data_IF_618673088247
#
_entry.id   IF_618673088247
#
_cell.length_a   1.000
_cell.length_b   1.000
_cell.length_c   1.000
_cell.angle_alpha   90.00
_cell.angle_beta   90.00
_cell.angle_gamma   90.00
#
_symmetry.space_group_name_H-M   'P 1'
#
loop_
_entity.id
_entity.type
_entity.pdbx_description
1 polymer ?
#
# COMPACT_ATOMS: atom_id res chain seq x y z
N UNK A 1 -9.42 -15.83 3.79
CA UNK A 1 -8.78 -14.08 3.90
C UNK A 1 -9.33 -13.17 3.78
N UNK A 2 -8.91 -12.03 4.60
CA UNK A 2 -9.86 -10.57 4.04
C UNK A 2 -9.17 -9.95 2.71
N UNK A 3 -10.43 -9.17 2.22
CA UNK A 3 -10.24 -7.94 0.93
C UNK A 3 -9.56 -7.33 2.34
N UNK A 4 -8.51 -6.16 1.66
CA UNK A 4 -7.85 -5.17 2.30
C UNK A 4 -7.47 -4.13 1.53
N UNK A 5 -8.83 -3.68 0.92
CA UNK A 5 -9.25 -2.49 0.01
C UNK A 5 -8.94 -1.12 0.95
N UNK A 6 -7.74 -0.50 0.34
CA UNK A 6 -7.53 0.93 0.92
C UNK A 6 -8.02 1.59 -0.43
N UNK A 7 -8.47 2.91 0.24
CA UNK A 7 -8.16 3.79 -0.93
C UNK A 7 -7.64 5.23 -0.86
N UNK A 8 -7.30 5.80 -1.48
CA UNK A 8 -6.54 7.14 -1.39
C UNK A 8 -7.45 8.38 -0.35
N UNK A 9 -6.72 8.74 0.30
CA UNK A 9 -7.71 9.86 1.25
C UNK A 9 -7.69 11.11 0.84
N UNK A 10 -7.04 11.10 -0.81
CA UNK A 10 -7.18 12.58 -1.15
C UNK A 10 -8.12 13.00 -3.24
N UNK A 11 -7.69 11.57 -3.39
CA UNK A 11 -8.47 11.46 -4.95
C UNK A 11 -9.74 10.12 -4.90
N UNK A 12 -9.60 9.04 -3.60
CA UNK A 12 -10.32 8.01 -3.27
C UNK A 12 -9.95 6.92 -4.38
N UNK A 13 -9.05 6.84 -5.05
CA UNK A 13 -8.55 5.61 -6.39
C UNK A 13 -8.20 5.01 -5.35
N UNK A 14 -8.75 3.35 -5.68
CA UNK A 14 -8.51 1.69 -4.99
C UNK A 14 -7.00 1.95 -5.22
N UNK A 15 -6.37 1.79 -3.62
CA UNK A 15 -5.17 1.34 -3.48
C UNK A 15 -4.83 -0.17 -3.74
N UNK A 16 -5.47 -0.67 -3.85
CA UNK A 16 -5.23 -2.53 -3.71
C UNK A 16 -4.88 -2.80 -5.32
N UNK A 17 -3.57 -3.08 -5.06
CA UNK A 17 -2.51 -4.03 -6.10
C UNK A 17 -2.79 -5.62 -6.39
N UNK A 18 -1.95 -6.34 -7.17
CA UNK A 18 -2.23 -7.21 -7.61
C UNK A 18 -2.40 -8.05 -6.63
N UNK A 19 -3.06 -9.50 -7.00
CA UNK A 19 -3.62 -10.70 -5.77
C UNK A 19 -2.10 -11.32 -5.81
N UNK A 20 -1.92 -11.87 -4.40
CA UNK A 20 -0.92 -12.28 -3.66
C UNK A 20 -0.92 -13.67 -4.47
N UNK A 21 0.13 -14.28 -5.11
CA UNK A 21 0.05 -15.99 -5.87
C UNK A 21 -0.16 -16.83 -3.92
N UNK A 22 -1.19 -17.59 -4.85
CA UNK A 22 -1.95 -18.51 -3.96
C UNK A 22 -1.25 -19.10 -2.89
N UNK A 23 -0.12 -19.80 -3.09
CA UNK A 23 0.90 -20.49 -2.91
C UNK A 23 1.38 -19.87 -1.66
N UNK A 24 1.74 -18.13 -1.77
CA UNK A 24 2.60 -16.96 -0.86
C UNK A 24 1.59 -16.68 0.25
N UNK A 25 0.26 -16.69 -0.06
CA UNK A 25 -1.05 -15.86 0.63
C UNK A 25 -0.97 -16.22 2.15
N UNK A 26 -0.39 -17.91 2.59
CA UNK A 26 -0.20 -18.53 3.97
C UNK A 26 0.52 -17.16 4.39
N UNK A 27 1.49 -16.79 3.72
CA UNK A 27 2.58 -15.93 4.46
C UNK A 27 1.95 -14.44 4.76
N UNK A 28 1.22 -14.10 3.97
CA UNK A 28 0.61 -12.64 4.34
C UNK A 28 -1.03 -12.86 4.84
N UNK A 29 -1.25 -11.70 6.01
CA UNK A 29 -2.78 -11.37 6.43
C UNK A 29 -3.58 -10.54 5.30
N UNK A 30 -3.14 -10.76 4.23
CA UNK A 30 -4.00 -10.18 3.04
C UNK A 30 -3.88 -10.84 1.83
N UNK A 31 -5.19 -10.70 0.74
CA UNK A 31 -5.30 -11.31 -0.37
C UNK A 31 -4.36 -10.61 -1.72
N UNK A 32 -4.18 -9.75 -1.33
CA UNK A 32 -3.47 -8.46 -2.08
C UNK A 32 -2.32 -7.73 -2.20
N UNK A 33 -1.60 -6.95 -2.94
CA UNK A 33 -0.73 -6.24 -2.57
C UNK A 33 -1.55 -5.06 -2.29
N UNK A 34 -0.33 -3.87 -1.60
CA UNK A 34 -0.62 -2.62 -1.98
C UNK A 34 -0.40 -1.84 -3.06
N UNK A 35 -0.81 -0.84 -3.46
CA UNK A 35 -0.14 -0.02 -4.81
C UNK A 35 0.12 1.52 -4.04
N UNK A 36 0.32 1.49 -2.80
CA UNK A 36 0.77 2.67 -2.21
C UNK A 36 3.03 2.58 -2.45
N UNK A 37 3.08 4.01 -2.35
CA UNK A 37 4.58 4.06 -2.94
C UNK A 37 4.96 4.72 -1.15
N UNK A 38 5.56 3.85 -0.50
CA UNK A 38 6.80 4.33 0.63
C UNK A 38 7.65 5.64 0.18
N UNK A 39 7.91 6.51 0.73
CA UNK A 39 8.60 7.21 0.99
C UNK A 39 9.60 7.12 1.95
N UNK A 40 10.83 6.62 1.87
CA UNK A 40 11.54 6.03 3.12
C UNK A 40 12.79 6.96 3.24
N UNK A 41 13.27 6.61 4.69
CA UNK A 41 14.65 7.88 5.17
C UNK A 41 15.25 6.87 5.58
N UNK A 42 16.42 6.74 4.52
CA UNK A 42 17.94 6.16 4.68
C UNK A 42 18.04 6.20 6.23
N UNK A 43 18.27 7.67 6.84
CA UNK A 43 18.42 8.40 8.47
C UNK A 43 17.38 6.68 9.52
N UNK A 44 16.87 7.32 9.39
CA UNK A 44 15.84 6.82 10.28
C UNK A 44 14.97 5.15 9.69
N UNK A 45 15.49 4.49 8.77
CA UNK A 45 15.12 3.10 8.51
C UNK A 45 14.03 2.79 8.08
N UNK A 46 13.23 3.60 7.78
CA UNK A 46 11.52 3.55 7.98
C UNK A 46 10.79 4.99 6.93
N UNK A 47 9.67 4.25 6.50
CA UNK A 47 9.09 4.76 6.19
C UNK A 47 8.44 6.47 6.33
N UNK A 48 8.41 7.09 6.05
CA UNK A 48 8.29 8.35 6.78
C UNK A 48 6.33 8.52 6.18
N UNK A 49 6.36 8.67 4.57
CA UNK A 49 5.20 9.15 4.30
C UNK A 49 4.47 8.33 3.01
N UNK A 50 3.87 7.85 3.16
CA UNK A 50 2.64 7.43 1.58
C UNK A 50 2.75 7.98 0.54
N UNK A 51 2.45 8.01 -0.24
CA UNK A 51 2.32 8.63 -1.71
C UNK A 51 1.32 7.82 -2.81
N UNK A 52 -0.23 8.42 -2.97
CA UNK A 52 -0.82 7.55 -4.06
C UNK A 52 -0.19 8.01 -5.43
N UNK A 53 0.10 6.22 -6.22
CA UNK A 53 0.45 6.64 -7.00
C UNK A 53 -0.39 7.15 -8.57
N UNK A 54 -2.11 7.86 -8.14
CA UNK A 54 -2.49 8.09 -9.71
C UNK A 54 -2.59 9.85 -8.64
N UNK A 55 -2.80 9.97 -7.68
CA UNK A 55 -2.87 11.60 -7.43
C UNK A 55 -1.35 12.21 -7.20
N UNK A 56 -0.31 11.62 -6.94
CA UNK A 56 0.84 11.90 -6.18
C UNK A 56 1.01 12.83 -5.35
N UNK A 57 -0.27 12.79 -4.48
CA UNK A 57 -0.31 13.47 -2.82
C UNK A 57 0.54 12.57 -2.18
N UNK A 58 0.77 12.77 -1.00
CA UNK A 58 1.77 12.62 0.43
C UNK A 58 0.54 12.37 1.53
N UNK A 59 0.77 11.51 2.42
CA UNK A 59 0.43 11.33 3.78
C UNK A 59 1.05 10.89 5.03
N UNK A 60 1.03 11.27 5.95
CA UNK A 60 1.36 10.88 7.16
C UNK A 60 0.54 9.83 7.31
N UNK A 61 1.14 8.64 8.32
CA UNK A 61 0.59 7.67 8.93
C UNK A 61 0.31 7.97 10.31
#
# INVERSE_FOLDING_TARGET
MNDNKEFCPHCNANLQGDPIPKESQKWYGCTHFSRKIGITSFTHDRILNWQCPDCKREWRN
#
